data_IF_355888231359
#
_entry.id   IF_355888231359
#
_cell.length_a   1.000
_cell.length_b   1.000
_cell.length_c   1.000
_cell.angle_alpha   90.00
_cell.angle_beta   90.00
_cell.angle_gamma   90.00
#
_symmetry.space_group_name_H-M   'P 1'
#
loop_
_entity.id
_entity.type
_entity.pdbx_description
1 polymer ?
#
# COMPACT_ATOMS: atom_id res chain seq x y z
N UNK A 1 24.45 -16.55 4.54
CA UNK A 1 25.70 -16.89 4.57
C UNK A 1 25.95 -18.38 5.62
N UNK A 2 25.84 -18.28 6.69
CA UNK A 2 26.57 -19.33 7.19
C UNK A 2 25.41 -20.91 7.62
N UNK A 3 23.93 -20.37 6.53
CA UNK A 3 23.40 -21.69 7.13
C UNK A 3 23.91 -22.78 5.75
N UNK A 4 24.59 -21.83 4.66
CA UNK A 4 24.60 -23.12 2.93
C UNK A 4 25.93 -22.74 2.92
N UNK A 5 26.81 -22.54 3.31
CA UNK A 5 28.89 -22.43 3.47
C UNK A 5 28.59 -21.83 2.12
N UNK A 6 27.97 -20.92 1.01
CA UNK A 6 27.97 -20.45 0.13
C UNK A 6 29.32 -19.45 0.08
N UNK A 7 30.03 -19.93 -1.09
CA UNK A 7 31.30 -18.81 -1.23
C UNK A 7 31.41 -18.23 -2.53
N UNK A 8 30.73 -18.68 -3.39
CA UNK A 8 30.39 -17.77 -4.59
C UNK A 8 28.83 -17.94 -4.91
N UNK A 9 28.39 -16.63 -5.55
CA UNK A 9 26.84 -16.89 -5.70
C UNK A 9 26.46 -17.62 -7.04
N UNK A 10 27.24 -18.44 -7.96
CA UNK A 10 27.20 -18.76 -8.72
C UNK A 10 27.10 -20.81 -8.34
N UNK A 11 27.54 -20.74 -7.20
CA UNK A 11 26.91 -22.05 -6.34
C UNK A 11 24.98 -21.91 -5.96
N UNK A 12 24.50 -20.82 -6.26
CA UNK A 12 23.47 -20.81 -5.47
C UNK A 12 22.55 -21.75 -6.96
N UNK A 13 21.87 -22.72 -6.75
CA UNK A 13 20.67 -23.05 -7.94
C UNK A 13 19.82 -23.05 -7.00
N UNK A 14 18.60 -23.06 -7.97
CA UNK A 14 16.88 -23.42 -7.39
C UNK A 14 17.01 -24.42 -6.46
N UNK A 15 18.13 -25.54 -5.85
CA UNK A 15 17.80 -26.27 -4.44
C UNK A 15 17.71 -25.42 -3.45
N UNK A 16 19.23 -24.66 -3.46
CA UNK A 16 19.07 -23.66 -2.09
C UNK A 16 18.80 -22.92 -2.34
N UNK A 17 17.95 -22.16 -3.01
CA UNK A 17 16.54 -21.27 -2.88
C UNK A 17 15.34 -22.06 -2.34
N UNK A 18 15.24 -22.85 -3.06
CA UNK A 18 13.74 -23.66 -2.41
C UNK A 18 14.20 -24.00 -0.48
N UNK A 19 15.58 -24.86 -0.66
CA UNK A 19 15.73 -24.76 0.68
C UNK A 19 15.70 -23.51 1.71
N UNK A 20 16.28 -22.39 1.19
CA UNK A 20 15.99 -21.31 1.79
C UNK A 20 14.73 -20.84 2.31
N UNK A 21 13.67 -20.85 0.94
CA UNK A 21 12.44 -20.64 1.42
C UNK A 21 11.50 -21.60 2.59
N UNK A 22 11.81 -23.42 2.59
CA UNK A 22 11.40 -23.66 3.47
C UNK A 22 12.18 -23.30 5.09
N UNK A 23 13.10 -22.97 4.98
CA UNK A 23 13.92 -22.39 6.77
C UNK A 23 12.99 -21.35 6.96
N UNK A 24 12.54 -20.44 6.12
CA UNK A 24 11.86 -18.93 6.46
C UNK A 24 10.22 -19.56 7.14
N UNK A 25 9.65 -20.38 7.54
CA UNK A 25 8.46 -19.77 7.93
C UNK A 25 7.49 -18.43 6.99
N UNK A 26 7.79 -18.94 5.83
CA UNK A 26 6.95 -17.68 5.54
C UNK A 26 6.00 -17.91 4.23
N UNK A 27 4.82 -16.98 4.65
CA UNK A 27 3.41 -16.99 3.33
C UNK A 27 4.32 -17.21 2.16
N UNK A 28 3.47 -18.02 1.33
CA UNK A 28 3.21 -18.09 -0.17
C UNK A 28 3.44 -16.40 -0.71
N UNK A 29 2.73 -15.85 -0.39
CA UNK A 29 2.75 -13.88 -0.97
C UNK A 29 4.21 -13.73 -0.66
N UNK A 30 4.78 -13.44 0.62
CA UNK A 30 6.39 -13.29 0.97
C UNK A 30 6.96 -13.98 0.07
N UNK A 31 7.24 -15.67 -0.46
CA UNK A 31 7.94 -16.34 -1.24
C UNK A 31 7.88 -15.56 -2.39
N UNK A 32 6.67 -15.93 -3.12
CA UNK A 32 6.13 -15.06 -4.00
C UNK A 32 6.67 -13.39 -4.58
N UNK A 33 7.17 -13.23 -3.45
CA UNK A 33 8.40 -11.64 -3.49
C UNK A 33 9.45 -11.62 -3.96
N UNK A 34 10.06 -12.92 -3.20
CA UNK A 34 11.14 -12.68 -3.01
C UNK A 34 11.66 -13.52 -4.76
N UNK A 35 11.07 -14.28 -4.91
CA UNK A 35 10.62 -14.67 -6.70
C UNK A 35 10.83 -13.94 -7.52
N UNK A 36 10.17 -13.00 -7.35
CA UNK A 36 10.14 -11.44 -8.61
C UNK A 36 11.34 -11.05 -8.11
N UNK A 37 12.04 -11.09 -7.09
CA UNK A 37 13.36 -10.25 -6.92
C UNK A 37 14.20 -10.83 -7.65
N UNK A 38 14.42 -12.45 -7.33
CA UNK A 38 15.32 -13.38 -7.91
C UNK A 38 15.36 -13.31 -9.68
N UNK A 39 14.13 -13.37 -9.75
CA UNK A 39 14.15 -13.23 -11.42
C UNK A 39 14.41 -12.35 -12.22
N UNK A 40 14.67 -11.10 -11.73
CA UNK A 40 15.41 -9.38 -12.09
C UNK A 40 16.92 -10.11 -12.35
N UNK A 41 17.31 -11.09 -11.31
CA UNK A 41 18.83 -10.87 -10.91
C UNK A 41 19.55 -12.54 -11.28
N UNK A 42 18.25 -13.55 -12.13
CA UNK A 42 18.47 -14.67 -12.23
C UNK A 42 19.90 -15.10 -13.02
N UNK A 43 20.46 -14.15 -14.35
CA UNK A 43 21.46 -13.97 -14.81
C UNK A 43 22.62 -13.97 -13.66
N UNK A 44 22.60 -14.16 -12.90
CA UNK A 44 23.76 -14.01 -11.86
C UNK A 44 24.34 -15.39 -11.30
N UNK A 45 22.86 -16.08 -11.04
CA UNK A 45 23.11 -17.36 -10.24
C UNK A 45 23.39 -18.54 -10.98
N UNK A 46 23.30 -19.86 -10.70
CA UNK A 46 23.15 -20.91 -11.27
C UNK A 46 21.43 -21.58 -11.30
N UNK A 47 20.15 -20.84 -12.16
CA UNK A 47 19.46 -21.26 -12.31
C UNK A 47 18.75 -20.00 -13.08
N UNK A 48 17.54 -20.71 -13.63
CA UNK A 48 16.54 -20.22 -15.03
C UNK A 48 15.11 -19.26 -14.45
N UNK A 49 15.06 -18.75 -15.23
CA UNK A 49 13.66 -18.28 -14.65
C UNK A 49 12.79 -18.97 -15.15
N UNK A 50 12.73 -19.94 -15.88
CA UNK A 50 12.09 -21.28 -15.67
C UNK A 50 11.98 -21.77 -14.70
N UNK A 51 13.17 -22.42 -14.05
CA UNK A 51 13.02 -23.21 -12.90
C UNK A 51 12.36 -22.04 -11.12
N UNK A 52 12.41 -20.76 -11.49
CA UNK A 52 11.92 -19.89 -10.84
C UNK A 52 10.29 -20.30 -10.82
N UNK A 53 9.64 -20.05 -12.35
CA UNK A 53 8.49 -20.29 -12.24
C UNK A 53 8.11 -21.42 -11.84
N UNK A 54 8.45 -22.80 -11.70
CA UNK A 54 8.10 -23.86 -11.63
C UNK A 54 8.48 -24.00 -10.09
N UNK A 55 9.35 -23.89 -9.42
CA UNK A 55 9.67 -24.01 -8.04
C UNK A 55 8.12 -22.58 -7.15
N UNK A 56 8.08 -21.52 -7.98
CA UNK A 56 6.96 -20.62 -7.73
C UNK A 56 5.36 -21.69 -7.80
N UNK A 57 5.60 -22.55 -8.56
CA UNK A 57 4.31 -23.07 -9.05
C UNK A 57 3.76 -24.38 -7.91
N UNK A 58 5.18 -24.94 -7.82
CA UNK A 58 4.97 -25.79 -6.90
C UNK A 58 4.53 -25.70 -5.43
N UNK A 59 5.57 -24.29 -5.09
CA UNK A 59 5.06 -24.13 -3.67
C UNK A 59 3.54 -22.99 -3.27
N UNK A 60 2.99 -23.33 -4.26
CA UNK A 60 1.85 -22.04 -4.29
C UNK A 60 0.64 -23.11 -2.91
N UNK A 61 0.72 -24.27 -3.12
CA UNK A 61 -0.07 -25.47 -2.28
C UNK A 61 0.74 -25.63 -1.17
N UNK A 62 2.04 -25.58 -0.93
CA UNK A 62 3.04 -25.77 0.19
C UNK A 62 2.65 -24.80 1.54
N UNK A 63 3.39 -23.68 0.73
CA UNK A 63 3.37 -22.64 1.52
C UNK A 63 1.94 -21.92 2.35
N UNK A 64 2.09 -21.78 3.32
CA UNK A 64 0.47 -21.09 4.06
C UNK A 64 0.33 -19.92 3.69
N UNK A 65 -1.20 -19.87 3.11
CA UNK A 65 -1.77 -18.03 2.31
C UNK A 65 -1.83 -17.85 3.68
N UNK A 66 -1.67 -16.42 3.26
CA UNK A 66 -1.75 -15.06 4.36
C UNK A 66 -3.27 -14.93 4.79
N UNK A 67 -3.23 -15.50 6.04
CA UNK A 67 -4.57 -14.79 6.27
C UNK A 67 -5.01 -13.16 6.12
N UNK A 68 -5.74 -12.87 5.32
CA UNK A 68 -5.66 -11.27 5.26
C UNK A 68 -7.15 -10.92 6.32
N UNK A 69 -6.95 -10.80 7.70
CA UNK A 69 -7.85 -9.73 8.48
C UNK A 69 -8.40 -8.88 7.82
N UNK A 70 -9.22 -8.12 8.49
CA UNK A 70 -9.73 -6.60 7.86
C UNK A 70 -8.60 -5.51 8.35
N UNK A 71 -8.29 -4.47 7.18
CA UNK A 71 -7.37 -3.74 7.45
C UNK A 71 -8.20 -2.57 8.03
N UNK A 72 -9.39 -2.04 7.95
CA UNK A 72 -10.62 -1.63 8.00
C UNK A 72 -10.93 -1.21 9.37
N UNK A 73 -10.54 0.55 9.77
CA UNK A 73 -10.35 1.34 10.93
C UNK A 73 -12.33 1.81 11.14
N UNK A 74 -12.68 1.65 12.16
CA UNK A 74 -14.01 2.08 12.84
C UNK A 74 -13.60 3.39 13.40
N UNK A 75 -14.80 4.22 13.23
CA UNK A 75 -15.08 5.86 13.89
C UNK A 75 -13.91 6.50 13.38
N UNK A 76 -13.08 7.05 12.03
CA UNK A 76 -12.55 7.41 11.24
C UNK A 76 -12.52 9.00 11.41
N UNK A 77 -13.85 9.22 11.75
CA UNK A 77 -14.30 10.87 11.66
C UNK A 77 -14.07 11.52 13.40
N UNK A 78 -14.01 10.17 13.81
CA UNK A 78 -13.11 10.79 15.72
C UNK A 78 -11.59 10.98 15.97
N UNK A 79 -10.96 10.74 14.77
CA UNK A 79 -10.09 10.96 14.80
C UNK A 79 -9.02 12.30 14.47
N UNK A 80 -8.48 12.60 15.19
CA UNK A 80 -7.92 13.78 14.84
C UNK A 80 -6.11 13.64 15.11
N UNK A 81 -5.76 14.24 13.95
CA UNK A 81 -3.99 14.65 14.28
C UNK A 81 -3.50 15.57 13.97
N UNK A 82 -2.30 16.03 14.56
CA UNK A 82 -1.19 17.34 14.45
C UNK A 82 -1.98 17.76 12.94
N UNK A 83 -1.68 18.88 12.96
CA UNK A 83 -2.34 19.65 11.86
C UNK A 83 -1.99 19.56 10.86
N UNK A 84 -0.07 19.93 11.19
CA UNK A 84 0.14 19.55 9.74
C UNK A 84 -0.02 18.15 9.05
N UNK A 85 -0.68 17.01 9.41
CA UNK A 85 -0.93 15.22 9.11
C UNK A 85 -3.14 15.42 8.87
N UNK A 86 -3.18 16.69 9.44
CA UNK A 86 -4.77 16.37 9.45
C UNK A 86 -5.16 16.24 8.17
N UNK A 87 -4.48 17.15 7.02
CA UNK A 87 -5.03 17.07 5.24
C UNK A 87 -4.47 16.04 5.06
N UNK A 88 -3.87 15.43 4.94
CA UNK A 88 -3.41 14.01 4.78
C UNK A 88 -4.06 12.92 4.86
N UNK A 89 -4.52 13.25 6.07
CA UNK A 89 -5.92 11.98 6.87
C UNK A 89 -7.08 12.08 5.83
N UNK A 90 -7.46 13.58 6.23
CA UNK A 90 -8.66 13.73 5.34
C UNK A 90 -8.87 13.33 3.94
N UNK A 91 -8.03 13.33 3.23
CA UNK A 91 -7.57 12.66 1.79
C UNK A 91 -7.85 11.19 1.65
N UNK A 92 -7.11 10.73 2.58
CA UNK A 92 -7.44 9.50 2.82
C UNK A 92 -8.73 8.44 3.13
N UNK A 93 -9.27 9.39 4.19
CA UNK A 93 -10.34 9.31 4.85
C UNK A 93 -11.82 9.36 4.05
N UNK A 94 -11.96 10.58 2.99
CA UNK A 94 -12.81 11.43 2.72
C UNK A 94 -12.72 10.69 1.01
N UNK A 95 -11.29 10.72 0.47
CA UNK A 95 -11.62 10.72 -1.16
C UNK A 95 -10.91 9.65 -1.57
N UNK A 96 -10.39 8.62 -0.45
CA UNK A 96 -9.32 7.24 -0.62
C UNK A 96 -8.08 7.59 -0.96
N UNK A 97 -7.39 8.02 -1.29
CA UNK A 97 -5.72 8.32 -1.69
C UNK A 97 -4.83 7.66 -1.07
N UNK A 98 -4.42 6.79 -1.84
CA UNK A 98 -2.97 6.59 -1.42
C UNK A 98 -1.81 7.20 -0.72
N UNK A 99 -1.83 6.44 0.51
CA UNK A 99 -0.52 7.59 1.29
C UNK A 99 0.56 8.53 0.74
N UNK A 100 1.14 8.06 -0.70
CA UNK A 100 2.15 9.16 -1.53
C UNK A 100 0.98 10.24 -2.00
N UNK A 101 0.08 9.78 -2.34
CA UNK A 101 -0.72 10.81 -3.18
C UNK A 101 -0.89 12.17 -1.91
N UNK A 102 -1.29 11.42 -0.46
CA UNK A 102 -1.87 12.21 0.16
C UNK A 102 -0.62 12.99 0.83
N UNK A 103 0.54 12.62 1.01
CA UNK A 103 1.65 12.85 1.41
C UNK A 103 2.41 14.22 0.77
N UNK A 104 1.94 14.13 -0.53
CA UNK A 104 3.07 14.68 -1.56
C UNK A 104 2.85 15.44 -2.67
N UNK A 105 1.93 16.30 -2.57
CA UNK A 105 1.38 17.69 -3.42
C UNK A 105 2.00 18.75 -3.79
N UNK A 106 1.90 18.93 -5.14
CA UNK A 106 2.40 20.12 -5.50
C UNK A 106 1.37 21.19 -5.54
N UNK A 107 1.28 21.89 -4.87
CA UNK A 107 -0.37 22.52 -5.21
C UNK A 107 -0.71 23.53 -6.22
N UNK A 108 0.41 23.92 -6.94
CA UNK A 108 0.40 25.06 -7.79
C UNK A 108 0.20 24.10 -9.28
N UNK A 109 0.49 22.47 -9.63
CA UNK A 109 0.31 21.95 -10.52
C UNK A 109 -0.63 21.20 -10.30
N UNK A 110 -1.22 20.75 -9.16
CA UNK A 110 -2.37 19.89 -9.00
C UNK A 110 -3.32 20.27 -8.07
N UNK A 111 -3.60 21.36 -7.91
CA UNK A 111 -4.39 22.03 -7.49
C UNK A 111 -5.08 23.33 -8.12
N UNK A 112 -6.53 22.98 -9.03
CA UNK A 112 -6.98 24.02 -9.56
C UNK A 112 -8.62 24.07 -8.37
N UNK A 113 -8.96 25.52 -8.26
CA UNK A 113 -9.75 25.72 -7.16
C UNK A 113 -10.07 24.96 -6.19
N UNK A 114 -10.90 24.11 -6.00
CA UNK A 114 -10.84 22.61 -5.48
C UNK A 114 -10.94 21.54 -5.76
N UNK A 115 -9.96 21.25 -6.68
CA UNK A 115 -10.27 20.08 -7.54
C UNK A 115 -8.71 19.43 -7.34
N UNK A 116 -8.07 18.27 -7.10
CA UNK A 116 -6.91 18.58 -6.71
C UNK A 116 -6.92 17.25 -8.05
N UNK A 117 -6.19 17.32 -8.74
CA UNK A 117 -4.99 16.01 -9.54
C UNK A 117 -4.40 15.47 -9.02
N UNK A 118 -4.09 14.13 -9.34
CA UNK A 118 -2.95 13.15 -8.60
C UNK A 118 -2.55 12.07 -9.49
N UNK A 119 -1.34 11.58 -9.42
CA UNK A 119 -0.87 10.33 -10.36
C UNK A 119 -1.59 8.97 -9.39
N UNK A 120 -2.12 8.31 -9.88
CA UNK A 120 -2.75 6.61 -9.38
C UNK A 120 -0.97 5.69 -9.58
N UNK A 121 -1.30 4.78 -8.75
CA UNK A 121 -0.68 3.54 -9.22
C UNK A 121 -0.19 3.25 -10.35
N UNK A 122 0.70 2.92 -11.11
CA UNK A 122 0.58 2.91 -12.72
C UNK A 122 0.43 4.07 -13.77
N UNK A 123 0.20 5.15 -12.87
CA UNK A 123 0.52 6.49 -14.06
C UNK A 123 -0.14 6.69 -13.92
N UNK A 124 -1.69 6.57 -14.41
CA UNK A 124 -2.92 7.19 -14.48
C UNK A 124 -2.90 8.40 -13.85
N UNK A 125 -3.41 9.11 -14.38
CA UNK A 125 -3.69 10.80 -13.63
C UNK A 125 -5.83 10.28 -12.99
N UNK A 126 -6.04 10.96 -11.79
CA UNK A 126 -7.25 11.18 -11.48
C UNK A 126 -7.45 12.32 -10.82
N UNK A 127 -8.64 12.92 -10.51
CA UNK A 127 -8.63 13.89 -9.85
C UNK A 127 -9.87 13.67 -8.86
N UNK A 128 -10.13 14.79 -7.41
CA UNK A 128 -10.91 14.36 -6.69
C UNK A 128 -11.49 16.39 -6.54
N UNK A 129 -12.59 16.60 -6.08
CA UNK A 129 -13.43 17.28 -5.29
C UNK A 129 -12.89 17.67 -4.45
N UNK A 130 -12.54 18.69 -3.17
CA UNK A 130 -11.73 18.75 -2.23
C UNK A 130 -13.07 20.12 -1.41
N UNK A 131 -13.29 19.94 -0.44
CA UNK A 131 -13.81 20.50 0.90
C UNK A 131 -13.10 22.01 0.57
N UNK A 132 -13.65 23.25 0.55
CA UNK A 132 -13.05 24.55 0.86
C UNK A 132 -12.55 24.16 2.17
N UNK A 133 -12.46 24.07 2.90
CA UNK A 133 -11.64 24.05 4.46
C UNK A 133 -10.49 22.65 4.33
N UNK A 134 -10.57 21.52 3.33
CA UNK A 134 -9.56 20.68 3.37
C UNK A 134 -8.56 21.56 2.64
N UNK A 135 -8.76 22.37 1.23
CA UNK A 135 -8.22 23.21 0.86
C UNK A 135 -7.27 23.85 1.36
N UNK A 136 -8.10 24.91 2.34
CA UNK A 136 -7.11 25.84 3.53
C UNK A 136 -6.39 25.15 3.94
N UNK A 137 -6.42 24.05 4.44
CA UNK A 137 -5.75 22.90 5.14
C UNK A 137 -4.47 22.78 4.38
N UNK A 138 -4.57 22.44 3.70
CA UNK A 138 -3.31 22.01 2.67
C UNK A 138 -2.20 23.19 1.80
N UNK A 139 -3.41 24.56 2.00
CA UNK A 139 -2.71 25.79 2.15
C UNK A 139 -1.66 26.15 3.09
N UNK A 140 -2.51 26.22 4.31
CA UNK A 140 -1.92 26.41 5.40
C UNK A 140 -0.52 25.76 5.80
N UNK A 141 -0.41 24.70 5.47
CA UNK A 141 0.78 23.52 6.16
C UNK A 141 1.76 23.21 4.87
N UNK A 142 1.82 24.12 3.33
CA UNK A 142 2.15 24.35 2.40
C UNK A 142 3.63 24.65 2.72
N UNK A 143 4.73 24.68 1.88
CA UNK A 143 6.35 25.42 1.73
C UNK A 143 6.36 25.68 0.69
N UNK A 144 6.55 26.62 -0.05
CA UNK A 144 6.67 26.80 -1.28
C UNK A 144 5.79 26.28 -2.31
N UNK A 145 4.32 26.51 -2.33
CA UNK A 145 3.60 25.72 -2.64
C UNK A 145 3.23 24.56 -3.07
N UNK A 146 4.08 23.43 -1.85
CA UNK A 146 4.30 22.25 -1.43
C UNK A 146 3.82 21.61 -0.30
N UNK A 147 2.65 21.05 -0.66
CA UNK A 147 2.48 20.32 0.94
C UNK A 147 3.05 18.58 0.78
N UNK A 148 3.88 18.79 1.80
CA UNK A 148 5.10 17.44 2.11
C UNK A 148 5.35 17.21 3.37
N UNK A 149 4.86 15.82 3.39
CA UNK A 149 5.18 15.36 4.88
C UNK A 149 5.69 14.36 4.89
N UNK A 150 6.69 14.05 5.91
CA UNK A 150 7.32 12.71 5.99
C UNK A 150 6.07 11.64 6.45
N UNK A 151 6.02 10.32 5.53
CA UNK A 151 5.13 9.76 5.93
C UNK A 151 5.58 9.07 6.92
N UNK A 152 6.67 8.96 7.35
CA UNK A 152 6.75 8.02 8.79
C UNK A 152 6.24 8.44 10.23
N UNK A 153 6.28 9.79 10.50
CA UNK A 153 5.67 11.18 10.81
C UNK A 153 4.49 11.05 10.77
N UNK A 154 3.96 11.16 9.74
CA UNK A 154 1.80 10.87 9.85
C UNK A 154 1.83 10.01 10.14
N UNK A 155 2.48 8.13 9.75
CA UNK A 155 2.10 7.10 10.35
C UNK A 155 2.39 6.78 12.01
N UNK A 156 3.07 7.22 12.81
CA UNK A 156 3.54 7.32 13.69
C UNK A 156 2.29 8.18 14.50
N UNK A 157 2.06 9.58 13.85
CA UNK A 157 1.00 10.07 14.83
C UNK A 157 -0.38 9.21 14.53
N UNK A 158 -0.88 8.69 13.22
CA UNK A 158 -2.06 8.23 13.10
C UNK A 158 -2.26 6.83 13.82
N UNK A 159 -1.00 6.15 13.98
CA UNK A 159 -0.95 5.03 14.78
C UNK A 159 -1.12 5.41 16.43
N UNK A 160 -0.47 6.08 16.96
CA UNK A 160 -0.55 6.97 18.15
C UNK A 160 -2.65 7.17 18.53
N UNK A 161 -2.89 7.67 17.78
CA UNK A 161 -4.55 8.05 17.90
C UNK A 161 -5.64 6.88 17.38
N UNK A 162 -5.19 6.15 16.55
CA UNK A 162 -5.70 4.77 16.21
C UNK A 162 -5.58 3.88 18.11
N UNK A 163 -4.41 3.82 18.22
CA UNK A 163 -4.22 2.72 19.41
C UNK A 163 -5.00 3.51 20.49
N UNK A 164 -5.05 5.28 20.92
CA UNK A 164 -5.49 6.05 22.08
C UNK A 164 -7.18 5.47 21.82
N UNK A 165 -7.61 5.19 20.74
CA UNK A 165 -9.28 5.12 20.50
C UNK A 165 -9.34 3.51 20.48
N UNK A 166 -8.53 2.68 21.49
CA UNK A 166 -9.01 1.55 21.84
C UNK A 166 -8.45 -0.01 20.33
N UNK A 167 -7.98 0.66 18.93
CA UNK A 167 -7.86 0.21 17.47
C UNK A 167 -7.11 -0.52 17.58
N UNK A 168 -6.45 -1.51 16.78
CA UNK A 168 -5.06 -2.35 16.43
C UNK A 168 -4.62 -1.83 15.16
N UNK A 169 -3.44 -0.92 15.83
CA UNK A 169 -2.64 -0.30 14.24
C UNK A 169 -2.58 -1.51 12.64
N UNK A 170 -3.47 -1.41 11.81
CA UNK A 170 -3.14 -1.90 10.57
C UNK A 170 -2.34 -1.13 10.06
N UNK A 171 -1.65 -0.13 9.77
CA UNK A 171 -1.31 0.79 8.93
C UNK A 171 -2.53 1.84 8.23
N UNK A 172 -1.35 3.25 7.64
CA UNK A 172 -2.46 3.98 7.15
C UNK A 172 -2.85 3.29 5.88
N UNK A 173 -2.94 2.17 5.15
CA UNK A 173 -3.55 1.58 4.39
C UNK A 173 -4.76 1.22 4.48
N UNK A 174 -4.92 0.96 6.06
CA UNK A 174 -6.32 0.43 6.79
C UNK A 174 -7.10 1.35 6.39
N UNK A 175 -6.42 3.27 6.39
CA UNK A 175 -7.90 4.40 6.55
C UNK A 175 -8.64 4.43 4.59
N UNK A 176 -8.01 3.94 3.60
CA UNK A 176 -8.13 3.50 2.35
C UNK A 176 -8.86 2.08 2.30
N UNK A 177 -9.15 1.40 3.27
CA UNK A 177 -9.82 -0.24 3.39
C UNK A 177 -11.32 0.37 4.11
N UNK A 178 -11.24 1.00 5.04
CA UNK A 178 -12.05 1.98 5.27
C UNK A 178 -13.00 2.63 4.47
N UNK A 179 -12.64 3.54 3.54
CA UNK A 179 -13.03 4.48 2.23
C UNK A 179 -13.84 3.46 1.48
N UNK A 180 -12.97 2.00 0.89
CA UNK A 180 -13.55 1.15 0.25
C UNK A 180 -14.62 0.50 0.56
N UNK A 181 -15.01 0.13 1.59
CA UNK A 181 -16.15 -0.62 2.36
C UNK A 181 -16.73 0.22 2.83
N UNK A 182 -16.89 1.62 3.17
CA UNK A 182 -18.10 2.90 3.22
C UNK A 182 -18.87 2.91 2.08
N UNK A 183 -17.77 3.19 1.00
CA UNK A 183 -18.19 2.88 -0.68
C UNK A 183 -19.22 2.10 -1.17
N UNK A 184 -18.91 0.87 -0.82
CA UNK A 184 -19.32 -0.40 -1.27
C UNK A 184 -20.82 -0.59 -0.20
N UNK A 185 -21.42 0.15 0.72
CA UNK A 185 -22.18 0.02 1.11
C UNK A 185 -23.33 0.65 0.82
N UNK A 186 -22.87 1.75 -0.77
CA UNK A 186 -23.82 2.26 -1.48
C UNK A 186 -23.86 2.36 -3.33
N UNK A 187 -22.49 1.84 -3.93
CA UNK A 187 -22.11 2.06 -4.58
C UNK A 187 -21.69 0.52 -4.98
N UNK A 188 -21.88 0.18 -6.26
CA UNK A 188 -21.36 -1.09 -7.22
C UNK A 188 -20.15 -1.06 -6.80
N UNK A 189 -19.53 -2.59 -7.00
CA UNK A 189 -17.50 -3.16 -6.87
C UNK A 189 -17.35 -2.26 -8.52
N UNK A 190 -17.50 -2.16 -9.13
CA UNK A 190 -17.49 -1.55 -10.54
C UNK A 190 -16.90 -0.24 -10.20
N UNK A 191 -18.12 0.85 -9.56
CA UNK A 191 -17.85 2.47 -9.51
C UNK A 191 -16.58 2.49 -8.43
N UNK A 192 -16.47 1.48 -7.24
CA UNK A 192 -15.81 2.08 -6.25
C UNK A 192 -14.20 1.86 -6.70
N UNK A 193 -13.98 0.37 -7.95
CA UNK A 193 -12.92 0.22 -8.43
C UNK A 193 -12.36 1.49 -9.36
N UNK A 194 -13.24 1.63 -9.85
CA UNK A 194 -13.01 3.61 -10.89
C UNK A 194 -12.57 4.59 -10.10
N UNK A 195 -13.32 4.71 -9.00
CA UNK A 195 -12.86 5.93 -8.43
C UNK A 195 -11.84 5.59 -7.48
N UNK A 196 -11.68 4.28 -6.91
CA UNK A 196 -9.91 4.20 -6.22
C UNK A 196 -8.75 3.77 -7.42
N UNK A 197 -9.51 3.92 -8.90
CA UNK A 197 -8.05 4.09 -9.72
C UNK A 197 -7.38 2.40 -9.91
N UNK A 198 -8.23 1.33 -9.66
CA UNK A 198 -7.83 0.32 -9.45
C UNK A 198 -7.83 -0.28 -11.01
N UNK A 199 -7.23 -0.75 -11.59
CA UNK A 199 -6.41 -1.47 -12.78
C UNK A 199 -7.58 -2.43 -12.92
N UNK A 200 -8.35 -3.23 -12.25
CA UNK A 200 -8.85 -4.64 -11.99
C UNK A 200 -10.14 -4.42 -11.37
N UNK A 201 -11.59 -5.21 -11.46
CA UNK A 201 -12.26 -4.84 -10.23
C UNK A 201 -11.86 -5.53 -9.16
N UNK A 202 -11.15 -6.94 -9.91
CA UNK A 202 -10.93 -8.02 -8.74
C UNK A 202 -9.76 -7.51 -7.56
N UNK A 203 -9.29 -5.99 -7.85
CA UNK A 203 -8.03 -5.63 -6.83
C UNK A 203 -9.56 -5.16 -5.34
N UNK A 204 -10.29 -4.57 -5.67
CA UNK A 204 -11.71 -3.97 -4.91
C UNK A 204 -11.77 -5.27 -3.92
N UNK A 205 -12.01 -6.39 -4.36
CA UNK A 205 -12.15 -7.30 -3.05
C UNK A 205 -11.17 -7.88 -2.36
N UNK A 206 -9.94 -6.81 -2.40
CA UNK A 206 -9.21 -7.57 -1.18
C UNK A 206 -9.10 -6.06 0.04
N UNK A 207 -10.49 -5.07 -0.75
CA UNK A 207 -10.88 -4.20 0.65
C UNK A 207 -11.90 -5.02 1.52
N UNK A 208 -12.70 -5.67 0.66
CA UNK A 208 -14.11 -6.44 1.28
C UNK A 208 -13.87 -7.48 2.36
N UNK A 209 -12.58 -7.57 3.21
CA UNK A 209 -12.26 -8.39 3.87
C UNK A 209 -11.96 -8.02 5.43
#
# INVERSE_FOLDING_TARGET
>A
KAEFQIKDIKEINIDIVKSWIDSKNISYNTASNYFSELNKVSDHFNFTREEIKELRADLKNDLPKTVLETRAYKNLEKIELNPKHQAAFELQRDHGLRVNASTHINLDKQLNGNTLTFREKGGKWSEKELSPSLVSKLKENAIEGKYEINKRTYGRDFQKQIEKSGQKYNGTHGIRHTYAQKKLETNSKAEVSQEMGHSRPEITDTYLR
#
